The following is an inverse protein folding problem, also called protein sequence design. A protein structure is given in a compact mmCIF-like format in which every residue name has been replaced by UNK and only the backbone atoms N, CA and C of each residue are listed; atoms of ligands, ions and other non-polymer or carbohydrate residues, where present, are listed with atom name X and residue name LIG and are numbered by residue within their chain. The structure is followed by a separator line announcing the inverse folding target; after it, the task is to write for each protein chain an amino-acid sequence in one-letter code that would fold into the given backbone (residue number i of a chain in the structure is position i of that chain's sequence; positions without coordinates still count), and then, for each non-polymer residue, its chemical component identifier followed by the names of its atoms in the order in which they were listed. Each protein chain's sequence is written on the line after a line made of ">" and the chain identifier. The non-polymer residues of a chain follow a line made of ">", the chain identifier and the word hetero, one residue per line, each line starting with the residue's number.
data_IF_821372475615
#
_entry.id   IF_821372475615
#
_cell.length_a   1.000
_cell.length_b   1.000
_cell.length_c   1.000
_cell.angle_alpha   90.00
_cell.angle_beta   90.00
_cell.angle_gamma   90.00
#
_symmetry.space_group_name_H-M   'P 1'
#
loop_
_entity.id
_entity.type
_entity.pdbx_description
1 polymer ?
#
# COMPACT_ATOMS: atom_id res chain seq x y z
N UNK A 1 -13.14 9.36 18.96
CA UNK A 1 -13.31 9.38 17.91
C UNK A 1 -13.45 7.78 17.65
N UNK A 2 -13.06 6.88 18.02
CA UNK A 2 -12.50 5.46 18.39
C UNK A 2 -13.86 4.55 18.07
N UNK A 3 -14.21 4.74 19.60
CA UNK A 3 -15.91 4.40 20.35
C UNK A 3 -16.74 5.08 19.46
N UNK A 4 -17.09 6.02 18.51
CA UNK A 4 -18.21 6.62 17.90
C UNK A 4 -17.64 5.77 16.73
N UNK A 5 -16.73 5.74 15.90
CA UNK A 5 -16.40 4.80 14.79
C UNK A 5 -16.99 3.35 15.03
N UNK A 6 -16.55 2.64 15.80
CA UNK A 6 -16.51 1.41 16.55
C UNK A 6 -17.81 0.52 16.89
N UNK A 7 -18.37 1.82 17.93
CA UNK A 7 -19.34 1.47 18.38
C UNK A 7 -20.82 2.46 18.29
N UNK A 8 -20.88 3.26 17.45
CA UNK A 8 -21.59 4.26 16.99
C UNK A 8 -22.48 5.07 18.46
N UNK A 9 -21.11 5.19 19.17
CA UNK A 9 -21.69 5.61 21.14
C UNK A 9 -20.31 6.87 20.81
N UNK A 10 -20.39 7.52 21.59
CA UNK A 10 -19.36 8.30 21.97
C UNK A 10 -18.93 8.10 23.31
N UNK A 11 -19.35 6.98 23.97
CA UNK A 11 -18.89 6.15 25.15
C UNK A 11 -18.95 4.78 24.84
N UNK A 12 -17.62 3.97 24.87
CA UNK A 12 -17.07 2.42 24.81
C UNK A 12 -15.52 2.09 24.92
N UNK A 13 -15.21 1.54 25.91
CA UNK A 13 -13.96 1.16 26.39
C UNK A 13 -13.19 0.12 25.55
N UNK A 14 -12.01 1.27 24.81
CA UNK A 14 -11.05 0.15 24.03
C UNK A 14 -10.13 -0.66 25.07
N UNK A 15 -10.29 -2.02 24.90
CA UNK A 15 -9.90 -2.82 25.74
C UNK A 15 -7.89 -2.87 25.69
N UNK A 16 -6.98 -2.52 26.58
CA UNK A 16 -6.01 -2.19 26.73
C UNK A 16 -5.31 -3.93 25.97
N UNK A 17 -4.08 -3.94 25.44
CA UNK A 17 -3.29 -4.76 25.31
C UNK A 17 -3.05 -6.23 26.44
N UNK A 18 -2.82 -5.39 27.38
CA UNK A 18 -2.53 -6.53 28.65
C UNK A 18 -3.65 -7.25 28.80
N UNK A 19 -4.82 -6.37 28.77
CA UNK A 19 -6.45 -7.58 29.49
C UNK A 19 -6.28 -8.33 28.31
N UNK A 20 -6.24 -7.81 26.83
CA UNK A 20 -6.83 -9.13 25.58
C UNK A 20 -5.61 -9.69 25.74
N UNK A 21 -4.24 -9.67 26.33
CA UNK A 21 -3.51 -10.79 26.14
C UNK A 21 -3.76 -11.74 27.07
N UNK A 22 -4.09 -11.47 28.39
CA UNK A 22 -4.83 -12.13 29.42
C UNK A 22 -5.92 -13.12 29.10
N UNK A 23 -6.63 -12.56 28.62
CA UNK A 23 -8.04 -12.92 28.03
C UNK A 23 -7.86 -14.52 26.87
N UNK A 24 -7.03 -14.02 26.00
CA UNK A 24 -6.43 -14.93 25.07
C UNK A 24 -5.26 -16.05 25.54
N UNK A 25 -4.70 -15.89 26.81
CA UNK A 25 -3.86 -16.78 27.44
C UNK A 25 -4.79 -18.08 28.55
N UNK A 26 -6.24 -17.30 28.53
CA UNK A 26 -6.81 -18.32 29.45
C UNK A 26 -7.47 -18.86 28.33
N UNK A 27 -8.18 -18.38 26.95
CA UNK A 27 -8.86 -19.03 25.71
C UNK A 27 -7.96 -19.54 25.34
N UNK A 28 -6.96 -19.66 24.97
CA UNK A 28 -6.18 -20.12 23.99
C UNK A 28 -4.94 -21.05 24.14
N UNK A 29 -5.04 -20.76 25.51
CA UNK A 29 -3.55 -21.96 25.99
C UNK A 29 -2.16 -20.35 26.25
N UNK A 30 -0.75 -21.00 27.02
CA UNK A 30 0.24 -20.10 27.13
C UNK A 30 0.29 -19.67 26.07
N UNK A 31 1.22 -18.27 25.92
CA UNK A 31 1.11 -18.12 24.36
C UNK A 31 1.78 -16.30 24.08
N UNK A 32 1.98 -15.69 23.55
CA UNK A 32 2.14 -14.46 23.11
C UNK A 32 1.29 -14.34 21.97
N UNK A 33 0.20 -13.38 21.99
CA UNK A 33 -0.61 -13.27 21.21
C UNK A 33 -1.09 -11.84 20.80
N UNK A 34 0.15 -10.87 21.26
CA UNK A 34 0.38 -9.62 21.24
C UNK A 34 0.82 -9.25 19.85
N UNK A 35 0.29 -8.60 18.41
CA UNK A 35 1.04 -8.48 17.82
C UNK A 35 2.19 -8.01 17.76
N UNK A 36 2.77 -7.86 16.65
CA UNK A 36 4.44 -6.37 16.54
C UNK A 36 3.90 -5.07 16.46
N UNK A 37 3.73 -4.67 17.76
CA UNK A 37 3.35 -3.49 17.86
C UNK A 37 4.51 -2.31 17.04
N UNK A 38 5.25 -2.35 17.27
CA UNK A 38 6.25 -0.96 16.54
C UNK A 38 6.22 -1.46 15.23
N UNK A 39 6.15 -2.48 14.70
CA UNK A 39 5.91 -2.08 13.37
C UNK A 39 4.01 -1.81 12.52
N UNK A 40 3.30 -2.47 13.57
CA UNK A 40 1.77 -1.71 13.14
C UNK A 40 1.72 -0.47 13.59
N UNK A 41 2.43 -0.02 14.49
CA UNK A 41 2.14 1.48 14.99
C UNK A 41 2.91 2.41 13.50
N UNK A 42 3.73 2.12 13.30
CA UNK A 42 4.48 3.04 12.30
C UNK A 42 3.67 3.18 11.02
N UNK A 43 3.83 1.31 10.43
CA UNK A 43 3.13 1.27 9.21
C UNK A 43 1.84 1.87 9.27
N UNK A 44 0.69 1.81 10.48
CA UNK A 44 -0.54 2.91 10.07
C UNK A 44 -0.34 4.28 9.58
N UNK A 45 0.55 4.99 10.68
CA UNK A 45 1.34 6.22 10.60
C UNK A 45 1.54 6.37 9.26
N UNK A 46 2.26 5.92 8.59
CA UNK A 46 2.79 6.41 6.93
C UNK A 46 1.83 6.00 6.21
N UNK A 47 0.96 5.03 6.28
CA UNK A 47 -0.49 4.92 5.49
C UNK A 47 -1.32 5.92 5.37
N UNK A 48 -1.67 6.28 6.37
CA UNK A 48 -2.16 7.29 6.96
C UNK A 48 -1.84 8.70 6.42
N UNK A 49 -0.88 9.12 7.03
CA UNK A 49 0.18 10.25 6.56
C UNK A 49 0.28 10.05 5.12
N UNK A 50 0.52 9.44 4.26
CA UNK A 50 0.36 9.49 2.52
C UNK A 50 -0.88 9.67 2.02
N UNK A 51 -2.03 8.96 2.78
CA UNK A 51 -3.22 9.34 2.16
C UNK A 51 -3.78 10.86 2.49
N UNK A 52 -3.45 11.28 3.90
CA UNK A 52 -3.78 12.66 3.79
C UNK A 52 -2.86 13.27 2.73
N UNK A 53 -1.61 13.39 2.53
CA UNK A 53 -0.65 14.24 2.08
C UNK A 53 -1.09 13.74 0.23
N UNK A 54 -1.93 12.60 -0.50
CA UNK A 54 -2.20 12.73 -1.31
C UNK A 54 -3.63 13.31 -1.49
N UNK A 55 -4.56 13.33 -0.25
CA UNK A 55 -6.01 14.47 -0.13
C UNK A 55 -5.74 15.60 -0.52
N UNK A 56 -4.40 16.07 0.73
CA UNK A 56 -4.00 17.42 0.05
C UNK A 56 -3.97 18.03 -1.15
N UNK A 57 -2.64 17.13 -1.85
CA UNK A 57 -2.28 17.50 -3.24
C UNK A 57 -2.73 17.24 -4.61
N UNK A 58 -4.34 16.32 -4.28
CA UNK A 58 -5.01 16.39 -5.12
C UNK A 58 -6.22 17.57 -4.87
N UNK A 59 -6.85 18.42 -3.63
CA UNK A 59 -7.00 19.36 -3.05
C UNK A 59 -6.53 20.93 -3.78
N UNK A 60 -5.13 20.34 -3.86
CA UNK A 60 -4.07 21.27 -4.24
C UNK A 60 -4.32 21.85 -5.85
N UNK A 61 -4.49 20.63 -6.45
CA UNK A 61 -3.79 20.45 -7.84
C UNK A 61 -5.57 20.54 -8.20
N UNK A 62 -6.92 20.66 -7.76
CA UNK A 62 -7.94 21.12 -8.12
C UNK A 62 -8.59 21.96 -8.39
N UNK A 63 -7.96 22.94 -7.06
CA UNK A 63 -7.73 24.27 -6.68
C UNK A 63 -7.41 25.05 -7.85
N UNK A 64 -6.17 24.59 -8.26
CA UNK A 64 -5.16 25.18 -9.59
C UNK A 64 -6.24 24.77 -10.79
N UNK A 65 -6.61 23.82 -11.15
CA UNK A 65 -6.92 23.33 -12.02
C UNK A 65 -8.68 24.64 -12.08
N UNK A 66 -9.44 24.49 -11.29
CA UNK A 66 -10.63 25.49 -11.57
C UNK A 66 -10.17 26.96 -11.37
N UNK A 67 -8.80 27.70 -11.27
CA UNK A 67 -8.76 28.92 -11.81
C UNK A 67 -8.28 29.09 -12.70
N UNK A 68 -8.28 27.76 -13.79
CA UNK A 68 -7.61 28.59 -15.12
C UNK A 68 -6.29 29.33 -15.04
N UNK A 69 -5.75 28.93 -14.20
CA UNK A 69 -4.24 29.80 -13.72
C UNK A 69 -3.51 28.43 -14.56
N UNK A 70 -3.36 28.18 -15.44
CA UNK A 70 -2.14 27.18 -15.82
C UNK A 70 -1.53 26.50 -14.80
N UNK A 71 -1.67 24.98 -14.83
CA UNK A 71 -0.88 24.10 -14.67
C UNK A 71 0.87 24.62 -14.64
N UNK A 72 1.21 25.83 -14.48
CA UNK A 72 2.83 26.15 -14.85
C UNK A 72 3.42 26.43 -13.55
N UNK A 73 2.66 26.51 -12.62
CA UNK A 73 3.71 26.50 -11.11
C UNK A 73 4.19 25.50 -11.09
N UNK A 74 5.64 25.53 -11.24
CA UNK A 74 6.78 24.51 -11.70
C UNK A 74 6.96 24.21 -10.45
N UNK A 75 6.79 24.31 -9.11
CA UNK A 75 6.59 24.03 -7.77
C UNK A 75 5.75 23.03 -7.61
N UNK A 76 4.52 23.51 -8.25
CA UNK A 76 3.37 22.02 -7.85
C UNK A 76 3.47 20.99 -8.90
N UNK A 77 3.96 21.23 -9.91
CA UNK A 77 4.24 20.33 -10.55
C UNK A 77 5.22 19.26 -10.50
N UNK A 78 6.59 19.90 -9.60
CA UNK A 78 7.73 18.77 -9.30
C UNK A 78 6.77 18.37 -7.98
N UNK A 79 6.29 19.05 -7.07
CA UNK A 79 5.45 17.65 -6.03
C UNK A 79 4.28 16.68 -6.64
N UNK A 80 3.93 16.62 -7.90
CA UNK A 80 3.07 15.94 -8.11
C UNK A 80 3.79 15.08 -8.94
N UNK A 81 4.62 15.23 -9.31
CA UNK A 81 5.77 13.50 -10.13
C UNK A 81 6.45 13.14 -8.73
N UNK A 82 6.91 13.65 -7.32
CA UNK A 82 7.13 12.61 -6.11
C UNK A 82 5.90 11.66 -6.06
N UNK A 83 4.63 12.56 -5.87
CA UNK A 83 3.13 12.16 -5.36
C UNK A 83 3.22 10.60 -6.57
N UNK A 84 3.49 10.70 -7.68
CA UNK A 84 3.84 9.23 -7.88
C UNK A 84 3.89 8.17 -6.89
N UNK A 85 4.78 8.19 -5.94
CA UNK A 85 5.07 7.31 -5.33
C UNK A 85 4.35 6.75 -4.11
N UNK A 86 3.23 7.39 -3.50
CA UNK A 86 2.57 8.00 -2.60
C UNK A 86 1.83 7.08 -2.50
N UNK A 87 1.17 6.67 -3.79
CA UNK A 87 -0.26 5.25 -3.41
C UNK A 87 0.88 3.81 -3.16
N UNK A 88 1.83 3.85 -3.92
CA UNK A 88 2.55 2.65 -3.55
C UNK A 88 2.87 2.77 -2.28
N UNK A 89 3.68 3.79 -1.69
CA UNK A 89 3.76 3.60 -0.27
C UNK A 89 2.93 3.42 0.67
N UNK A 90 1.76 3.64 0.54
CA UNK A 90 0.05 4.01 0.94
C UNK A 90 -0.58 2.41 1.26
N UNK A 91 -0.56 1.68 0.11
CA UNK A 91 -0.35 0.43 -0.46
C UNK A 91 0.36 -0.59 0.60
N UNK A 92 1.85 -0.36 -0.02
CA UNK A 92 2.88 -1.39 0.97
C UNK A 92 2.31 -1.31 2.59
N UNK A 93 2.44 -0.12 2.60
CA UNK A 93 2.41 -0.13 4.44
C UNK A 93 1.10 -0.66 4.76
N UNK A 94 -0.02 -0.40 4.35
CA UNK A 94 -1.99 -0.74 4.24
C UNK A 94 -1.45 -1.99 4.49
N UNK A 95 -0.98 -2.30 3.76
CA UNK A 95 -0.77 -4.20 3.34
C UNK A 95 0.10 -4.71 4.82
N UNK A 96 1.26 -4.08 4.71
CA UNK A 96 2.28 -4.33 6.44
C UNK A 96 1.71 -4.22 7.43
N UNK A 97 0.42 -3.59 7.57
CA UNK A 97 -0.48 -3.02 8.79
C UNK A 97 -1.22 -4.52 8.90
N UNK A 98 -1.79 -4.19 7.83
CA UNK A 98 -2.87 -5.57 8.04
C UNK A 98 -2.53 -6.94 8.63
N UNK A 99 -1.85 -7.17 7.45
CA UNK A 99 -0.69 -8.85 7.72
C UNK A 99 -0.27 -8.98 8.87
N UNK A 100 0.92 -7.75 9.63
CA UNK A 100 1.04 -8.07 10.52
C UNK A 100 0.38 -7.67 12.09
N UNK A 101 -0.86 -7.25 11.92
CA UNK A 101 -1.55 -6.53 13.15
C UNK A 101 -2.92 -7.48 13.54
N UNK A 102 -2.88 -8.99 12.01
CA UNK A 102 -3.09 -10.31 12.50
C UNK A 102 -2.42 -11.22 13.34
N UNK A 103 -1.02 -11.40 13.69
CA UNK A 103 0.06 -12.15 13.98
C UNK A 103 -0.49 -12.43 15.51
N UNK A 104 -0.73 -13.31 15.83
CA UNK A 104 -0.21 -14.50 15.73
C UNK A 104 -1.22 -15.48 14.64
N UNK A 105 -2.16 -15.34 14.00
CA UNK A 105 -3.23 -16.01 13.45
C UNK A 105 -2.99 -15.55 12.12
N UNK A 106 -3.11 -17.22 11.44
CA UNK A 106 -3.80 -17.24 10.35
C UNK A 106 -5.00 -16.67 10.26
N UNK A 107 -5.91 -17.88 10.73
CA UNK A 107 -7.91 -17.54 10.89
C UNK A 107 -8.01 -17.32 12.36
N UNK A 108 -8.04 -15.92 12.76
CA UNK A 108 -8.30 -15.44 14.31
C UNK A 108 -9.24 -16.67 15.40
N UNK A 109 -8.86 -17.06 15.94
CA UNK A 109 -8.98 -18.24 17.18
C UNK A 109 -9.45 -19.55 17.07
N UNK A 110 -8.65 -20.04 15.35
CA UNK A 110 -8.49 -21.28 14.66
C UNK A 110 -7.73 -21.78 14.40
N UNK A 111 -6.40 -21.10 13.32
CA UNK A 111 -5.49 -21.21 13.39
C UNK A 111 -4.27 -20.16 13.51
N UNK A 112 -3.35 -20.86 14.13
CA UNK A 112 -1.75 -19.72 14.19
C UNK A 112 -0.99 -19.94 13.20
N UNK A 113 -0.29 -18.85 12.73
CA UNK A 113 0.89 -18.87 12.05
C UNK A 113 1.91 -20.04 12.35
N UNK A 114 2.55 -20.12 13.12
CA UNK A 114 3.67 -21.41 13.55
C UNK A 114 2.76 -22.99 13.72
N UNK A 115 1.75 -23.10 13.13
CA UNK A 115 1.05 -24.35 13.20
C UNK A 115 0.44 -24.37 11.33
N UNK A 116 0.86 -23.62 10.58
CA UNK A 116 0.58 -23.19 9.01
C UNK A 116 1.74 -24.16 8.31
N UNK A 117 2.83 -23.58 9.18
CA UNK A 117 4.35 -24.03 8.78
C UNK A 117 4.24 -25.40 7.79
N UNK A 118 5.24 -26.21 6.80
CA UNK A 118 4.91 -27.58 6.42
C UNK A 118 6.14 -28.38 7.02
N UNK A 119 5.70 -28.89 7.65
CA UNK A 119 7.13 -29.96 8.45
C UNK A 119 7.73 -31.23 6.85
N UNK A 120 6.91 -31.11 5.85
CA UNK A 120 7.96 -31.48 4.60
C UNK A 120 9.14 -30.67 4.05
N UNK A 121 8.97 -29.79 3.86
CA UNK A 121 9.29 -29.04 2.81
C UNK A 121 10.30 -28.63 3.61
N UNK A 122 12.37 -28.86 3.04
CA UNK A 122 13.00 -28.36 4.10
C UNK A 122 13.26 -26.98 3.99
N UNK A 123 13.93 -25.70 4.57
CA UNK A 123 14.50 -24.72 4.44
C UNK A 123 14.91 -23.91 3.31
N UNK A 124 16.20 -25.10 2.73
CA UNK A 124 16.76 -24.74 1.26
C UNK A 124 15.86 -24.93 0.74
N UNK A 125 14.83 -25.29 0.41
CA UNK A 125 13.84 -25.50 -0.52
C UNK A 125 12.96 -24.22 -0.80
N UNK A 126 12.58 -23.72 0.33
CA UNK A 126 11.64 -22.46 0.59
C UNK A 126 12.69 -21.68 0.18
N UNK A 127 14.39 -21.52 0.43
CA UNK A 127 15.25 -20.25 0.53
C UNK A 127 14.93 -20.02 -1.21
N UNK A 128 15.96 -21.43 -1.61
CA UNK A 128 15.59 -21.54 -3.29
C UNK A 128 14.69 -20.77 -3.99
N UNK A 129 13.34 -20.93 -3.47
CA UNK A 129 12.29 -20.67 -4.26
C UNK A 129 11.73 -19.31 -4.13
N UNK A 130 12.06 -18.72 -2.70
CA UNK A 130 12.05 -17.08 -2.91
C UNK A 130 13.14 -16.35 -3.19
N UNK A 131 14.07 -16.86 -3.01
CA UNK A 131 15.41 -16.42 -3.91
C UNK A 131 14.96 -16.43 -5.72
N UNK A 132 14.73 -17.52 -6.15
CA UNK A 132 14.31 -17.39 -7.68
C UNK A 132 13.14 -16.64 -7.90
N UNK A 133 12.33 -16.79 -7.05
CA UNK A 133 10.91 -16.03 -7.35
C UNK A 133 11.64 -14.30 -6.76
N UNK A 134 12.21 -14.24 -5.96
CA UNK A 134 12.58 -12.38 -5.78
C UNK A 134 13.74 -12.01 -7.06
N UNK A 135 14.15 -12.82 -7.79
CA UNK A 135 15.24 -12.40 -8.62
C UNK A 135 14.20 -12.13 -10.14
N UNK A 136 13.41 -12.94 -10.36
CA UNK A 136 12.41 -13.01 -11.73
C UNK A 136 11.27 -11.77 -11.47
N UNK A 137 11.30 -11.58 -9.82
CA UNK A 137 10.33 -10.29 -10.09
C UNK A 137 11.00 -9.29 -10.06
N UNK A 138 11.83 -8.96 -9.61
CA UNK A 138 13.07 -7.79 -9.77
C UNK A 138 13.78 -7.78 -11.33
N UNK A 139 13.84 -8.98 -12.07
CA UNK A 139 13.72 -8.83 -13.87
C UNK A 139 12.80 -7.91 -14.54
N UNK A 140 11.56 -8.40 -13.95
CA UNK A 140 10.90 -8.42 -14.55
C UNK A 140 10.09 -6.88 -14.12
N UNK A 141 10.44 -6.05 -13.02
CA UNK A 141 10.28 -4.95 -12.47
C UNK A 141 11.08 -3.84 -13.17
N UNK A 142 12.45 -4.52 -13.42
CA UNK A 142 13.55 -3.66 -14.64
C UNK A 142 12.86 -3.60 -15.87
N UNK A 143 12.52 -4.63 -16.59
CA UNK A 143 12.08 -4.56 -17.89
C UNK A 143 10.73 -3.18 -17.65
N UNK A 144 9.39 -3.56 -16.79
CA UNK A 144 8.27 -2.86 -16.70
C UNK A 144 8.88 -1.21 -16.58
N UNK A 145 9.83 -0.74 -15.84
CA UNK A 145 10.30 0.42 -15.76
C UNK A 145 10.83 1.36 -16.65
N UNK A 146 11.55 0.24 -17.76
CA UNK A 146 11.94 0.57 -18.98
C UNK A 146 11.24 0.56 -20.32
N UNK A 147 10.17 -0.15 -19.85
CA UNK A 147 9.18 -0.13 -20.75
C UNK A 147 8.41 1.31 -20.54
N UNK A 148 7.69 1.52 -19.26
CA UNK A 148 6.68 2.63 -18.65
C UNK A 148 7.78 3.88 -19.32
N UNK A 149 8.97 3.82 -18.97
CA UNK A 149 9.98 4.91 -19.36
C UNK A 149 9.80 5.58 -20.63
N UNK A 150 10.19 4.11 -21.43
CA UNK A 150 9.98 4.66 -23.00
C UNK A 150 8.58 5.42 -23.57
N UNK A 151 7.79 4.38 -22.87
CA UNK A 151 6.31 5.08 -24.00
C UNK A 151 5.99 6.11 -23.26
N UNK A 152 6.27 6.51 -21.97
CA UNK A 152 6.03 7.72 -21.46
C UNK A 152 7.07 9.10 -22.18
N UNK A 153 7.66 8.64 -22.50
CA UNK A 153 9.05 9.61 -23.11
C UNK A 153 8.55 9.93 -24.52
N UNK A 154 8.46 8.75 -25.19
CA UNK A 154 8.22 8.82 -26.60
C UNK A 154 6.68 9.98 -27.27
N UNK A 155 6.50 10.16 -26.23
CA UNK A 155 4.71 11.70 -26.56
C UNK A 155 3.75 10.98 -27.14
N UNK A 156 2.88 11.82 -27.44
CA UNK A 156 1.64 11.45 -28.21
C UNK A 156 1.84 11.47 -29.57
N UNK A 157 2.00 10.29 -30.06
CA UNK A 157 2.29 9.98 -31.47
C UNK A 157 0.97 10.47 -32.40
N UNK A 158 1.07 11.80 -33.24
CA UNK A 158 0.22 12.37 -33.66
C UNK A 158 -0.80 10.88 -34.83
N UNK A 159 -1.97 10.95 -34.40
CA UNK A 159 -2.42 9.60 -35.72
C UNK A 159 -1.42 10.17 -36.86
N UNK A 160 -1.16 9.67 -37.86
CA UNK A 160 -1.04 9.91 -39.50
C UNK A 160 -1.97 10.57 -39.82
N UNK A 161 -2.11 11.95 -40.11
CA UNK A 161 -3.47 12.59 -40.93
C UNK A 161 -3.19 12.22 -42.34
N UNK A 162 -4.18 11.00 -42.28
CA UNK A 162 -4.53 10.62 -43.42
C UNK A 162 -4.49 11.94 -44.62
N UNK A 163 -3.66 11.91 -45.94
CA UNK A 163 -3.88 12.50 -47.17
C UNK A 163 -5.06 13.80 -47.42
N UNK A 164 -4.10 14.64 -47.86
CA UNK A 164 -4.96 15.59 -48.33
C UNK A 164 -5.64 15.10 -49.65
N UNK A 165 -7.06 15.31 -49.60
CA UNK A 165 -7.48 15.03 -50.89
C UNK A 165 -7.66 16.57 -51.89
N UNK A 166 -6.87 16.69 -52.68
CA UNK A 166 -6.58 17.49 -53.59
C UNK A 166 -8.06 18.17 -54.18
N UNK A 167 -7.93 19.29 -53.57
CA UNK A 167 -9.62 20.01 -54.62
C UNK A 167 -10.20 19.51 -55.55
N UNK A 168 -11.34 19.45 -54.91
CA UNK A 168 -12.63 19.20 -56.27
C UNK A 168 -13.58 20.63 -56.26
N UNK A 169 -12.88 21.82 -57.38
CA UNK A 169 -13.92 22.69 -57.29
C UNK A 169 -15.01 22.48 -58.51
#
# INVERSE_FOLDING_TARGET
>A
LLSFLAYNKFEGEVKGIKNLQEEYQEKYGPGNYVPPVFVSYWTFRIMVGAGFLMLLLGFLALRASMKETEVSSPRLMRWMFWALFLPYIANSTGWIFTEMARQPWIVFGLQKVSDGVSNTVGAGSVAFSLITFTLLYALLMVFDIKLLTRYAKAGIQEPATGSTEPGLA
#
